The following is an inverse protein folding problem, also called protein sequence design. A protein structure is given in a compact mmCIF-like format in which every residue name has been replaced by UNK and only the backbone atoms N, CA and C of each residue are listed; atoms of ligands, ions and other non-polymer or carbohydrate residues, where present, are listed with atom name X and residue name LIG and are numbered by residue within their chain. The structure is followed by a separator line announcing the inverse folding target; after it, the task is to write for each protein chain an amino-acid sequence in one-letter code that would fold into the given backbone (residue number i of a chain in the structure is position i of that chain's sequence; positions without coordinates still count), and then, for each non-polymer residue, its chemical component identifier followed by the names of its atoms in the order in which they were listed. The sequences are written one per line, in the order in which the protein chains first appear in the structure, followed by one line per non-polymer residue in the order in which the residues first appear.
data_IF_972686050816
#
_entry.id   IF_972686050816
#
_cell.length_a   1.000
_cell.length_b   1.000
_cell.length_c   1.000
_cell.angle_alpha   90.00
_cell.angle_beta   90.00
_cell.angle_gamma   90.00
#
_symmetry.space_group_name_H-M   'P 1'
#
loop_
_entity.id
_entity.type
_entity.pdbx_description
1 polymer ?
#
# COMPACT_ATOMS: atom_id res chain seq x y z
N UNK A 1 -25.94 -9.17 -10.10
CA UNK A 1 -24.55 -9.56 -10.62
C UNK A 1 -24.24 -8.73 -11.75
N UNK A 2 -22.81 -8.17 -12.24
CA UNK A 2 -22.68 -7.62 -13.67
C UNK A 2 -23.13 -8.53 -15.46
N UNK A 3 -23.73 -8.20 -16.09
CA UNK A 3 -23.76 -8.54 -17.57
C UNK A 3 -22.82 -8.80 -18.14
N UNK A 4 -22.42 -9.43 -18.92
CA UNK A 4 -21.14 -9.47 -19.55
C UNK A 4 -20.74 -8.35 -20.40
N UNK A 5 -22.33 -7.51 -20.98
CA UNK A 5 -21.45 -6.56 -21.49
C UNK A 5 -21.06 -5.45 -20.87
N UNK A 6 -21.73 -4.98 -19.19
CA UNK A 6 -21.31 -4.03 -18.88
C UNK A 6 -20.07 -4.50 -18.15
N UNK A 7 -19.53 -5.58 -18.07
CA UNK A 7 -18.05 -6.21 -17.55
C UNK A 7 -16.98 -5.89 -18.37
N UNK A 8 -17.65 -5.77 -19.88
CA UNK A 8 -16.27 -5.46 -20.87
C UNK A 8 -16.66 -4.07 -20.92
N UNK A 9 -17.67 -3.00 -20.91
CA UNK A 9 -17.06 -1.92 -20.71
C UNK A 9 -16.56 -1.34 -19.77
N UNK A 10 -16.44 -1.70 -18.73
CA UNK A 10 -15.71 -1.49 -17.10
C UNK A 10 -14.54 -2.15 -17.45
N UNK A 11 -14.51 -2.80 -18.51
CA UNK A 11 -12.88 -3.72 -18.52
C UNK A 11 -11.91 -2.23 -19.82
N UNK A 12 -12.68 -1.94 -20.45
CA UNK A 12 -12.14 -0.65 -21.11
C UNK A 12 -12.26 0.81 -20.53
N UNK A 13 -13.02 1.12 -19.65
CA UNK A 13 -12.73 2.15 -18.76
C UNK A 13 -11.53 2.05 -18.46
N UNK A 14 -11.57 0.72 -17.58
CA UNK A 14 -9.94 0.36 -17.15
C UNK A 14 -8.87 0.71 -17.62
N UNK A 15 -9.00 0.41 -19.07
CA UNK A 15 -7.59 0.22 -20.11
C UNK A 15 -7.35 1.97 -19.94
N UNK A 16 -8.40 3.01 -19.88
CA UNK A 16 -8.24 3.95 -20.14
C UNK A 16 -7.49 5.26 -19.27
N UNK A 17 -8.41 4.29 -17.76
CA UNK A 17 -7.99 5.00 -16.35
C UNK A 17 -6.12 4.53 -16.11
N UNK A 18 -5.77 3.40 -16.20
CA UNK A 18 -4.40 3.40 -16.15
C UNK A 18 -3.26 3.47 -17.11
N UNK A 19 -3.81 4.41 -18.23
CA UNK A 19 -3.03 5.73 -19.42
C UNK A 19 -2.90 6.76 -18.22
N UNK A 20 -3.16 7.16 -17.36
CA UNK A 20 -3.06 8.51 -16.47
C UNK A 20 -1.62 8.27 -15.80
N UNK A 21 -0.83 8.62 -15.69
CA UNK A 21 0.42 9.06 -15.05
C UNK A 21 0.17 8.96 -13.55
N UNK A 22 -1.00 9.69 -13.20
CA UNK A 22 -1.88 10.47 -12.05
C UNK A 22 -1.89 9.06 -10.76
N UNK A 23 -2.82 8.67 -11.80
CA UNK A 23 -3.17 7.18 -11.56
C UNK A 23 -2.74 5.92 -11.35
N UNK A 24 -1.29 6.18 -11.38
CA UNK A 24 -0.80 4.90 -11.40
C UNK A 24 0.56 5.48 -10.46
N UNK A 25 0.48 6.23 -9.75
CA UNK A 25 0.82 7.43 -8.67
C UNK A 25 0.78 6.88 -7.36
N UNK A 26 2.26 6.03 -6.65
CA UNK A 26 1.95 5.56 -5.77
C UNK A 26 1.38 6.76 -4.36
N UNK A 27 0.03 6.15 -3.82
CA UNK A 27 -0.51 7.08 -2.98
C UNK A 27 -0.22 7.13 -1.26
N UNK A 28 0.84 5.83 -1.10
CA UNK A 28 1.05 5.95 0.17
C UNK A 28 1.85 6.47 1.07
N UNK A 29 1.43 6.65 2.25
CA UNK A 29 1.79 7.68 3.52
C UNK A 29 3.23 7.46 3.37
N UNK A 30 3.68 6.26 3.60
CA UNK A 30 5.26 6.06 4.16
C UNK A 30 6.08 6.10 2.89
N UNK A 31 6.34 7.43 3.13
CA UNK A 31 7.56 8.41 1.86
C UNK A 31 8.72 7.69 2.01
N UNK A 32 9.27 7.53 3.49
CA UNK A 32 10.53 6.83 3.84
C UNK A 32 10.72 5.45 3.56
N UNK A 33 9.78 4.66 3.08
CA UNK A 33 9.60 3.30 3.06
C UNK A 33 10.54 3.15 1.43
N UNK A 34 11.62 1.86 1.69
CA UNK A 34 12.43 1.53 0.63
C UNK A 34 11.67 1.50 -0.60
N UNK A 35 10.34 0.45 -0.64
CA UNK A 35 9.67 0.10 -1.56
C UNK A 35 8.66 1.19 -2.45
N UNK A 36 9.27 2.52 -1.31
CA UNK A 36 7.85 3.55 -1.90
C UNK A 36 8.17 4.01 -3.46
N UNK A 37 6.98 4.41 -3.97
CA UNK A 37 6.91 3.99 -5.71
C UNK A 37 7.66 2.96 -6.41
N UNK A 38 7.75 1.94 -5.47
CA UNK A 38 8.22 0.23 -6.47
C UNK A 38 6.79 -0.61 -5.98
N UNK A 39 5.58 -0.21 -6.60
CA UNK A 39 4.37 -0.89 -5.92
C UNK A 39 4.53 -2.47 -6.69
N UNK A 40 5.00 -2.49 -7.54
CA UNK A 40 4.90 -4.48 -7.76
C UNK A 40 5.90 -4.59 -6.99
N UNK A 41 6.73 -4.87 -6.60
CA UNK A 41 7.99 -4.52 -5.24
C UNK A 41 6.98 -4.92 -4.08
N UNK A 42 6.58 -4.29 -3.64
CA UNK A 42 5.76 -3.65 -2.32
C UNK A 42 4.59 -4.80 -1.99
N UNK A 43 4.00 -5.07 -3.11
CA UNK A 43 2.78 -6.02 -3.17
C UNK A 43 3.02 -7.38 -3.15
N UNK A 44 4.17 -7.82 -3.88
CA UNK A 44 5.01 -9.05 -3.61
C UNK A 44 5.77 -9.20 -2.59
N UNK A 45 5.93 -8.44 -1.79
CA UNK A 45 6.58 -8.83 -0.27
C UNK A 45 5.57 -8.75 0.57
N UNK A 46 4.37 -7.75 0.64
CA UNK A 46 3.28 -7.69 1.58
C UNK A 46 2.52 -9.83 1.20
N UNK A 47 2.69 -9.94 0.10
CA UNK A 47 1.87 -11.09 -0.14
C UNK A 47 2.96 -12.39 0.42
N UNK A 48 4.20 -12.08 0.71
CA UNK A 48 5.21 -13.18 0.69
C UNK A 48 4.94 -13.05 2.15
N UNK A 49 4.90 -12.28 3.44
CA UNK A 49 4.71 -12.17 4.31
C UNK A 49 3.50 -12.49 4.75
N UNK A 50 2.50 -12.13 4.69
CA UNK A 50 1.25 -12.17 4.38
C UNK A 50 0.92 -11.49 6.13
N UNK A 51 1.60 -10.45 6.36
CA UNK A 51 1.27 -9.94 7.49
C UNK A 51 0.05 -9.09 7.67
N UNK A 52 0.02 -7.29 6.99
CA UNK A 52 -0.33 -6.82 6.73
C UNK A 52 -0.52 -6.30 5.07
N UNK A 53 -1.57 -5.80 4.19
CA UNK A 53 -1.57 -5.06 3.10
C UNK A 53 -1.03 -3.80 2.75
N UNK A 54 -0.52 -3.35 1.71
CA UNK A 54 0.39 -1.90 2.00
C UNK A 54 -0.17 -1.14 2.10
N UNK A 55 0.18 0.00 3.16
CA UNK A 55 -0.34 1.32 3.50
C UNK A 55 -1.08 1.96 2.55
N UNK A 56 -1.26 1.90 1.13
CA UNK A 56 -1.69 2.71 0.33
C UNK A 56 -3.34 1.88 0.24
N UNK A 57 -3.39 0.54 0.58
CA UNK A 57 -4.80 -0.19 0.43
C UNK A 57 -5.54 0.07 1.65
N UNK A 58 -4.38 0.78 2.68
CA UNK A 58 -5.40 0.25 3.84
C UNK A 58 -6.57 1.77 4.07
N UNK A 59 -6.70 1.96 3.90
CA UNK A 59 -7.50 3.51 4.30
C UNK A 59 -9.07 2.68 3.54
N UNK A 60 -9.29 2.69 2.51
CA UNK A 60 -10.53 2.19 1.73
C UNK A 60 -10.45 0.61 2.50
N UNK A 61 -9.76 -0.48 2.86
CA UNK A 61 -10.11 -1.78 3.83
C UNK A 61 -10.49 -1.41 5.27
N UNK A 62 -9.72 -0.30 5.84
CA UNK A 62 -10.23 -0.03 7.38
C UNK A 62 -11.48 0.67 7.21
N UNK A 63 -11.77 1.26 6.26
CA UNK A 63 -13.24 2.05 5.94
C UNK A 63 -14.45 1.13 6.10
N UNK A 64 -14.12 -0.04 4.91
CA UNK A 64 -15.22 -1.34 5.09
C UNK A 64 -15.34 -1.82 6.27
N UNK A 65 -13.38 -2.15 7.17
CA UNK A 65 -13.41 -2.98 8.38
C UNK A 65 -14.17 -2.25 9.56
N UNK A 66 -14.62 -1.11 9.58
CA UNK A 66 -14.92 -0.02 10.73
C UNK A 66 -16.69 -0.28 10.30
N UNK A 67 -17.40 -0.04 9.61
CA UNK A 67 -18.68 -0.53 9.23
C UNK A 67 -18.73 -1.81 9.72
N UNK A 68 -18.05 -2.90 9.34
CA UNK A 68 -18.45 -4.49 10.13
C UNK A 68 -18.41 -4.18 11.78
N UNK A 69 -17.35 -3.92 12.14
CA UNK A 69 -16.82 -3.73 13.65
C UNK A 69 -17.99 -2.69 14.34
N UNK A 70 -18.67 -1.77 13.78
CA UNK A 70 -19.99 -1.30 14.42
C UNK A 70 -20.99 -2.00 14.94
N UNK A 71 -21.05 -3.00 13.91
CA UNK A 71 -22.29 -3.79 13.79
C UNK A 71 -22.25 -4.50 15.53
N UNK A 72 -20.94 -5.12 15.62
CA UNK A 72 -20.72 -5.70 16.60
C UNK A 72 -20.92 -4.95 18.39
N UNK A 73 -21.19 -3.34 17.75
CA UNK A 73 -20.95 -2.49 19.16
C UNK A 73 -19.30 -2.67 20.07
N UNK A 74 -18.79 -2.96 18.89
CA UNK A 74 -16.93 -3.09 19.17
C UNK A 74 -15.86 -1.83 18.13
N UNK A 75 -14.99 -1.36 18.84
CA UNK A 75 -13.89 -0.24 18.10
C UNK A 75 -12.90 -0.43 17.62
N UNK A 76 -12.38 -0.63 16.52
CA UNK A 76 -11.04 -1.05 15.82
C UNK A 76 -9.61 0.20 16.15
N UNK A 77 -8.92 -0.46 16.45
CA UNK A 77 -7.80 0.71 16.66
C UNK A 77 -6.68 0.18 16.00
N UNK A 78 -6.64 1.73 15.26
CA UNK A 78 -5.01 1.55 14.79
C UNK A 78 -3.79 1.10 15.32
N UNK A 79 -3.45 -0.56 14.97
CA UNK A 79 -2.02 -0.06 15.64
C UNK A 79 -0.94 1.02 15.08
N UNK A 80 -0.11 0.72 16.34
CA UNK A 80 0.74 2.22 16.50
C UNK A 80 2.04 1.27 14.93
N UNK A 81 2.23 2.51 14.48
CA UNK A 81 3.75 2.24 13.31
C UNK A 81 4.68 2.15 13.90
N UNK A 82 5.22 1.93 12.80
CA UNK A 82 7.11 1.51 12.97
C UNK A 82 7.75 2.48 13.54
N UNK A 83 8.20 2.62 14.38
CA UNK A 83 9.17 3.79 14.75
C UNK A 83 9.63 4.72 13.28
N UNK A 84 9.60 6.19 13.18
CA UNK A 84 10.52 6.39 11.78
C UNK A 84 12.17 6.34 11.96
N UNK A 85 12.85 6.92 12.96
CA UNK A 85 14.08 6.22 13.89
C UNK A 85 14.52 5.26 12.85
N UNK A 86 13.91 4.08 12.88
CA UNK A 86 14.31 2.53 12.31
C UNK A 86 14.79 2.46 10.88
N UNK A 87 13.81 4.14 10.20
CA UNK A 87 13.72 3.77 8.65
C UNK A 87 14.98 4.68 8.91
N UNK A 88 15.29 5.21 9.43
CA UNK A 88 16.49 6.69 9.48
C UNK A 88 17.83 5.38 9.57
N UNK A 89 17.74 4.72 10.08
CA UNK A 89 18.62 3.77 10.67
C UNK A 89 18.88 3.10 9.26
N UNK A 90 18.25 2.51 9.04
CA UNK A 90 18.48 1.69 7.83
C UNK A 90 19.00 2.42 7.10
N UNK A 91 18.97 3.68 6.32
CA UNK A 91 19.16 4.82 5.82
C UNK A 91 20.98 5.15 6.50
N UNK A 92 21.10 5.39 7.30
CA UNK A 92 22.22 5.16 7.88
C UNK A 92 23.71 3.83 7.63
N UNK A 93 22.93 3.21 8.10
CA UNK A 93 23.51 1.71 7.86
C UNK A 93 23.88 1.67 5.68
N UNK A 94 22.85 1.86 5.12
CA UNK A 94 23.21 1.46 3.89
C UNK A 94 24.90 2.62 3.31
N UNK A 95 24.52 3.87 4.11
CA UNK A 95 25.27 4.67 3.75
C UNK A 95 26.53 4.36 4.18
N UNK A 96 27.02 3.87 5.42
CA UNK A 96 27.76 3.30 5.79
C UNK A 96 28.60 2.57 5.39
N UNK A 97 27.33 1.32 4.45
CA UNK A 97 27.89 0.04 3.82
C UNK A 97 28.71 0.90 2.42
N UNK A 98 27.93 1.48 1.96
CA UNK A 98 28.20 2.13 0.42
C UNK A 98 29.66 2.80 0.95
N UNK A 99 30.26 3.70 1.61
CA UNK A 99 31.55 4.09 1.89
C UNK A 99 32.97 3.32 2.24
N UNK A 100 32.22 2.19 2.76
CA UNK A 100 32.90 0.99 3.06
C UNK A 100 33.82 0.12 2.06
N UNK A 101 32.84 0.32 0.65
CA UNK A 101 33.22 -0.65 -0.62
C UNK A 101 33.81 0.25 -1.34
N UNK A 102 33.95 1.52 -1.15
CA UNK A 102 34.91 2.44 -1.78
C UNK A 102 36.15 2.21 -1.45
#
# INVERSE_FOLDING_TARGET
MRTKQEYYELILKNRELVKDPEVLRCTCTQTLCEWHGRCRECVALHRYHKDHVPACLQSFINDKLKEIVKIGELIAVEKEPTPIEYRMYVKEQDEKLSKSSE
#
